data_IF_947705788606
#
_entry.id   IF_947705788606
#
_cell.length_a   1.000
_cell.length_b   1.000
_cell.length_c   1.000
_cell.angle_alpha   90.00
_cell.angle_beta   90.00
_cell.angle_gamma   90.00
#
_symmetry.space_group_name_H-M   'P 1'
#
loop_
_entity.id
_entity.type
_entity.pdbx_description
1 polymer ?
#
# COMPACT_ATOMS: atom_id res chain seq x y z
N UNK A 1 -53.18 -38.81 18.59
CA UNK A 1 -54.17 -37.42 18.55
C UNK A 1 -52.77 -36.97 19.02
N UNK A 2 -52.43 -36.12 17.51
CA UNK A 2 -51.60 -35.48 17.69
C UNK A 2 -51.50 -33.90 18.23
N UNK A 3 -50.53 -33.35 18.81
CA UNK A 3 -50.74 -31.72 19.39
C UNK A 3 -49.20 -31.67 19.95
N UNK A 4 -48.35 -31.13 18.95
CA UNK A 4 -47.73 -29.49 19.70
C UNK A 4 -46.26 -29.81 18.97
N UNK A 5 -45.40 -28.47 18.29
CA UNK A 5 -45.70 -27.67 17.45
C UNK A 5 -44.87 -27.46 16.74
N UNK A 6 -45.54 -26.24 15.48
CA UNK A 6 -44.95 -25.73 14.62
C UNK A 6 -44.03 -24.37 15.13
N UNK A 7 -43.55 -24.66 16.25
CA UNK A 7 -42.76 -23.56 16.67
C UNK A 7 -40.90 -23.68 16.31
N UNK A 8 -40.73 -24.83 15.79
CA UNK A 8 -39.34 -25.24 15.41
C UNK A 8 -39.00 -24.75 14.19
N UNK A 9 -39.43 -24.77 12.87
CA UNK A 9 -39.62 -23.90 12.35
C UNK A 9 -39.27 -22.39 12.10
N UNK A 10 -39.99 -21.68 12.77
CA UNK A 10 -39.88 -20.48 13.06
C UNK A 10 -38.49 -20.04 13.65
N UNK A 11 -37.97 -20.67 14.92
CA UNK A 11 -37.37 -20.22 15.39
C UNK A 11 -35.81 -20.42 15.02
N UNK A 12 -35.87 -21.35 13.91
CA UNK A 12 -34.90 -21.73 12.97
C UNK A 12 -34.52 -20.70 11.42
N UNK A 13 -35.69 -19.92 11.12
CA UNK A 13 -35.43 -18.87 10.24
C UNK A 13 -35.10 -18.14 10.41
N UNK A 14 -35.52 -17.68 12.61
CA UNK A 14 -35.00 -16.94 13.29
C UNK A 14 -33.44 -17.04 13.26
N UNK A 15 -33.09 -18.25 13.60
CA UNK A 15 -31.74 -18.04 14.10
C UNK A 15 -30.73 -17.43 12.30
N UNK A 16 -31.40 -18.24 11.43
CA UNK A 16 -30.73 -17.88 10.64
C UNK A 16 -30.58 -16.60 9.64
N UNK A 17 -31.54 -15.54 9.81
CA UNK A 17 -31.95 -14.36 9.88
C UNK A 17 -31.29 -13.63 11.07
N UNK A 18 -30.70 -13.29 12.05
CA UNK A 18 -29.71 -13.18 13.31
C UNK A 18 -28.29 -13.59 12.35
N UNK A 19 -27.90 -14.79 12.13
CA UNK A 19 -26.77 -14.93 11.68
C UNK A 19 -26.37 -13.82 10.23
N UNK A 20 -27.30 -13.76 9.33
CA UNK A 20 -27.01 -13.08 8.23
C UNK A 20 -26.68 -11.66 9.02
N UNK A 21 -28.20 -10.84 10.18
CA UNK A 21 -27.90 -9.92 10.31
C UNK A 21 -26.38 -9.46 10.86
N UNK A 22 -25.82 -10.29 11.73
CA UNK A 22 -24.48 -10.43 12.49
C UNK A 22 -23.17 -10.22 10.94
N UNK A 23 -23.26 -11.14 10.03
CA UNK A 23 -22.48 -11.34 8.81
C UNK A 23 -22.66 -9.95 8.55
N UNK A 24 -24.03 -9.57 7.78
CA UNK A 24 -23.83 -8.11 6.85
C UNK A 24 -23.28 -6.92 7.81
N UNK A 25 -23.12 -7.04 9.20
CA UNK A 25 -22.64 -5.35 9.59
C UNK A 25 -21.72 -5.58 9.86
N UNK A 26 -21.14 -6.62 10.02
CA UNK A 26 -19.58 -6.71 9.79
C UNK A 26 -18.98 -6.53 8.37
N UNK A 27 -19.14 -7.00 7.88
CA UNK A 27 -18.92 -6.54 5.80
C UNK A 27 -19.39 -5.21 5.77
N UNK A 28 -20.14 -4.57 6.31
CA UNK A 28 -20.26 -3.17 5.85
C UNK A 28 -19.30 -2.36 6.49
N UNK A 29 -19.10 -2.47 7.82
CA UNK A 29 -18.02 -1.47 8.19
C UNK A 29 -16.18 -1.63 7.58
N UNK A 30 -16.43 -3.27 7.32
CA UNK A 30 -15.02 -3.24 6.56
C UNK A 30 -15.15 -2.66 4.95
N UNK A 31 -16.62 -2.97 3.96
CA UNK A 31 -16.60 -2.05 2.87
C UNK A 31 -16.24 -0.47 3.04
N UNK A 32 -16.90 -0.30 4.41
CA UNK A 32 -16.85 1.51 4.58
C UNK A 32 -15.88 1.55 4.73
N UNK A 33 -14.90 0.94 5.14
CA UNK A 33 -12.97 1.20 5.70
C UNK A 33 -12.16 0.93 4.29
N UNK A 34 -12.54 -0.08 4.00
CA UNK A 34 -11.70 -0.36 2.46
C UNK A 34 -12.15 1.55 1.31
N UNK A 35 -13.66 1.41 1.27
CA UNK A 35 -13.54 2.58 0.73
C UNK A 35 -13.19 4.11 1.38
N UNK A 36 -13.35 4.19 2.22
CA UNK A 36 -12.19 4.97 3.02
C UNK A 36 -10.78 5.21 2.64
N UNK A 37 -10.33 4.15 2.91
CA UNK A 37 -8.80 3.79 2.45
C UNK A 37 -8.52 4.37 1.19
N UNK A 38 -9.46 3.77 0.24
CA UNK A 38 -9.41 4.26 -1.10
C UNK A 38 -9.71 5.58 -1.67
N UNK A 39 -10.20 6.06 -0.57
CA UNK A 39 -10.75 7.79 -0.43
C UNK A 39 -9.48 8.44 -0.67
N UNK A 40 -8.92 8.21 0.90
CA UNK A 40 -7.57 8.66 1.10
C UNK A 40 -6.30 8.31 0.41
N UNK A 41 -6.38 7.31 -0.43
CA UNK A 41 -5.91 6.97 -1.66
C UNK A 41 -6.01 7.87 -2.82
N UNK A 42 -6.49 8.86 -2.79
CA UNK A 42 -7.06 9.63 -3.74
C UNK A 42 -6.05 11.01 -3.03
N UNK A 43 -6.03 11.56 -2.27
CA UNK A 43 -5.67 12.56 -1.43
C UNK A 43 -4.39 12.86 -2.26
N UNK A 44 -3.87 14.07 -3.49
CA UNK A 44 -2.87 14.21 -4.16
C UNK A 44 -1.66 14.61 -3.21
N UNK A 45 -0.47 13.47 -2.84
CA UNK A 45 1.03 14.51 -1.99
C UNK A 45 1.70 15.47 -3.17
N UNK A 46 2.37 16.12 -2.67
CA UNK A 46 3.02 17.14 -3.45
C UNK A 46 4.09 16.31 -3.88
N UNK A 47 4.35 16.78 -5.01
CA UNK A 47 5.43 16.28 -6.43
C UNK A 47 6.80 16.38 -6.10
N UNK A 48 7.26 17.71 -5.67
CA UNK A 48 8.50 18.15 -4.95
C UNK A 48 9.16 17.08 -3.90
N UNK A 49 8.54 16.69 -2.81
CA UNK A 49 8.61 16.02 -1.59
C UNK A 49 9.01 14.64 -2.59
N UNK A 50 8.34 13.67 -3.96
CA UNK A 50 8.51 12.63 -3.96
C UNK A 50 9.53 12.36 -4.60
N UNK A 51 10.32 13.73 -5.26
CA UNK A 51 11.55 13.68 -6.48
C UNK A 51 12.78 13.48 -5.18
N UNK A 52 12.80 14.27 -3.97
CA UNK A 52 13.45 14.51 -2.88
C UNK A 52 14.01 13.14 -2.58
N UNK A 53 12.24 12.38 -2.07
CA UNK A 53 12.59 10.94 -1.71
C UNK A 53 13.03 9.33 -2.37
N UNK A 54 12.31 10.33 -3.95
CA UNK A 54 13.27 9.06 -4.98
C UNK A 54 14.69 9.35 -4.77
N UNK A 55 15.25 10.53 -5.09
CA UNK A 55 16.73 10.73 -4.86
C UNK A 55 17.58 9.77 -3.48
N UNK A 56 16.84 10.18 -2.62
CA UNK A 56 17.19 9.51 -1.22
C UNK A 56 17.38 7.83 -1.33
N UNK A 57 16.12 7.50 -1.76
CA UNK A 57 15.90 6.31 -2.09
C UNK A 57 16.76 5.65 -2.72
N UNK A 58 17.16 5.93 -4.28
CA UNK A 58 18.35 5.33 -5.02
C UNK A 58 19.48 5.89 -4.37
N UNK A 59 19.93 6.97 -3.44
CA UNK A 59 21.21 7.45 -3.17
C UNK A 59 21.50 6.42 -1.68
N UNK A 60 20.55 6.29 -0.87
CA UNK A 60 20.58 5.56 0.31
C UNK A 60 20.70 3.73 -0.11
N UNK A 61 20.08 3.24 -0.90
CA UNK A 61 20.68 1.69 -1.80
C UNK A 61 21.67 1.66 -2.40
N UNK A 62 21.95 2.64 -3.12
CA UNK A 62 23.47 2.76 -3.78
C UNK A 62 24.30 2.45 -2.47
N UNK A 63 24.58 3.49 -1.48
CA UNK A 63 25.20 3.56 -0.40
C UNK A 63 25.62 1.87 0.13
N UNK A 64 24.23 1.84 0.58
CA UNK A 64 24.16 0.16 0.97
C UNK A 64 24.83 -0.78 0.19
N UNK A 65 24.20 -0.86 -1.14
CA UNK A 65 25.12 -1.82 -2.17
C UNK A 65 26.66 -1.39 -1.95
N UNK A 66 27.74 -0.34 -2.19
CA UNK A 66 28.55 0.19 -1.91
C UNK A 66 28.84 -0.38 -0.77
N UNK A 67 28.78 -0.01 0.97
CA UNK A 67 29.07 -0.21 1.98
C UNK A 67 29.12 -1.83 2.03
N UNK A 68 27.54 -2.95 1.68
CA UNK A 68 28.28 -4.53 1.50
C UNK A 68 29.33 -5.05 0.13
N UNK A 69 29.52 -4.22 -0.68
CA UNK A 69 30.48 -4.44 -1.65
C UNK A 69 31.99 -4.75 -0.81
N UNK A 70 32.05 -3.61 0.08
CA UNK A 70 33.50 -3.37 0.56
C UNK A 70 33.96 -4.36 1.98
N UNK A 71 32.73 -5.14 2.57
CA UNK A 71 32.70 -5.48 4.00
C UNK A 71 33.23 -6.87 3.85
N UNK A 72 34.16 -7.04 4.96
CA UNK A 72 34.87 -8.32 5.40
C UNK A 72 34.59 -8.63 5.82
N UNK A 73 33.87 -8.15 7.12
CA UNK A 73 33.43 -9.23 8.58
C UNK A 73 32.22 -9.17 8.43
N UNK A 74 31.18 -10.31 8.94
CA UNK A 74 30.09 -10.50 9.13
C UNK A 74 29.51 -10.09 10.50
N UNK A 75 30.86 -9.33 11.20
CA UNK A 75 29.74 -9.17 12.55
C UNK A 75 29.03 -7.94 12.77
N UNK A 76 28.69 -7.31 11.75
CA UNK A 76 27.74 -6.04 11.91
C UNK A 76 26.78 -6.62 11.64
N UNK A 77 26.02 -7.88 11.83
CA UNK A 77 24.99 -8.53 10.84
C UNK A 77 23.73 -8.48 11.57
N UNK A 78 24.02 -7.58 12.98
CA UNK A 78 22.34 -7.33 13.65
C UNK A 78 22.37 -6.00 13.06
N UNK A 79 22.87 -4.92 12.76
CA UNK A 79 22.52 -3.35 12.52
C UNK A 79 22.03 -3.85 10.96
N UNK A 80 23.03 -4.88 10.24
CA UNK A 80 22.48 -4.57 8.57
C UNK A 80 21.33 -4.79 8.23
N UNK A 81 20.07 -6.30 8.56
CA UNK A 81 18.85 -6.09 8.15
C UNK A 81 18.11 -4.97 8.54
N UNK A 82 18.14 -4.15 9.54
CA UNK A 82 17.59 -3.39 10.12
C UNK A 82 17.72 -1.97 9.34
N UNK A 83 18.85 -1.96 8.72
CA UNK A 83 19.38 -0.72 7.49
C UNK A 83 18.15 -1.16 6.50
N UNK A 84 18.69 -2.50 6.08
CA UNK A 84 17.84 -2.94 4.51
C UNK A 84 16.62 -3.56 4.98
N UNK A 85 16.23 -3.16 5.85
CA UNK A 85 14.29 -3.17 6.06
C UNK A 85 13.72 -1.73 5.78
N UNK A 86 14.85 -0.93 7.01
CA UNK A 86 14.32 0.35 6.60
C UNK A 86 14.07 0.75 5.53
N UNK A 87 15.20 0.84 5.40
CA UNK A 87 15.38 0.71 3.43
C UNK A 87 14.96 0.60 2.26
N UNK A 88 13.97 -0.99 2.96
CA UNK A 88 13.05 -1.34 1.90
C UNK A 88 11.38 -1.11 2.39
N UNK A 89 11.33 -0.83 3.30
CA UNK A 89 10.05 0.00 3.98
C UNK A 89 10.19 1.50 3.54
N UNK A 90 10.96 2.43 3.18
CA UNK A 90 11.15 3.66 2.51
C UNK A 90 11.24 3.53 0.79
N UNK A 91 11.44 2.06 0.55
CA UNK A 91 10.70 2.12 -1.03
C UNK A 91 9.76 1.49 -0.85
N UNK A 92 9.48 0.91 0.10
CA UNK A 92 7.95 0.88 -0.54
C UNK A 92 6.68 1.46 -0.46
N UNK A 93 6.90 2.37 0.33
CA UNK A 93 6.26 3.35 0.70
C UNK A 93 6.10 4.62 0.05
N UNK A 94 7.04 4.81 -1.18
CA UNK A 94 7.95 5.81 -2.08
C UNK A 94 7.03 5.22 -3.50
N UNK A 95 7.00 3.88 -3.55
CA UNK A 95 6.60 3.36 -4.74
C UNK A 95 5.33 3.25 -4.83
N UNK A 96 4.35 3.25 -3.17
CA UNK A 96 2.92 3.46 -3.35
C UNK A 96 2.32 4.72 -3.68
N UNK A 97 2.87 5.63 -3.35
CA UNK A 97 3.04 7.40 -3.01
C UNK A 97 3.53 7.36 -4.98
N UNK A 98 4.02 6.82 -5.12
CA UNK A 98 4.83 7.09 -6.79
C UNK A 98 3.62 7.04 -7.66
N UNK A 99 3.39 5.59 -7.68
CA UNK A 99 2.02 4.91 -8.86
C UNK A 99 0.67 5.75 -8.30
N UNK A 100 0.45 6.00 -7.28
CA UNK A 100 -0.59 6.93 -6.95
C UNK A 100 -0.64 8.35 -7.05
N UNK A 101 0.66 8.66 -7.45
CA UNK A 101 0.79 10.27 -7.70
C UNK A 101 0.61 10.29 -9.41
N UNK A 102 1.01 9.34 -10.15
CA UNK A 102 0.96 8.95 -11.58
C UNK A 102 -0.31 9.12 -11.90
N UNK A 103 -1.16 8.29 -11.04
CA UNK A 103 -2.37 7.39 -11.25
C UNK A 103 -3.55 8.83 -11.03
N UNK A 104 -3.26 9.40 -10.28
CA UNK A 104 -4.42 10.64 -9.91
C UNK A 104 -3.84 12.00 -10.69
N UNK A 105 -1.97 12.45 -11.26
CA UNK A 105 -1.83 13.03 -12.17
C UNK A 105 -1.47 13.32 -12.92
N UNK A 106 -1.36 12.03 -13.25
CA UNK A 106 -0.59 11.53 -15.20
C UNK A 106 -1.78 12.23 -16.04
N UNK A 107 -2.66 12.47 -16.01
CA UNK A 107 -3.78 12.87 -16.62
C UNK A 107 -3.40 14.11 -17.60
N UNK A 108 -2.56 15.20 -16.97
CA UNK A 108 -1.88 16.47 -16.49
C UNK A 108 -0.31 16.44 -17.30
N UNK A 109 0.23 15.34 -17.78
CA UNK A 109 1.28 15.27 -18.66
C UNK A 109 2.67 14.18 -17.71
N UNK A 110 3.50 14.21 -18.48
CA UNK A 110 4.88 13.59 -17.56
C UNK A 110 5.25 14.42 -16.22
N UNK A 111 4.79 15.67 -16.99
CA UNK A 111 5.49 16.91 -15.92
C UNK A 111 4.68 16.55 -14.24
N UNK A 112 3.82 16.07 -14.36
CA UNK A 112 2.89 15.77 -13.11
C UNK A 112 3.23 14.56 -12.35
N UNK A 113 4.40 13.56 -12.48
CA UNK A 113 4.81 12.39 -11.95
C UNK A 113 5.43 13.19 -10.66
N UNK A 114 6.55 14.37 -11.64
CA UNK A 114 8.08 14.79 -10.98
C UNK A 114 8.69 14.63 -11.68
N UNK A 115 10.20 15.55 -11.57
CA UNK A 115 11.00 15.48 -12.25
C UNK A 115 11.89 14.52 -12.68
N UNK A 116 12.07 13.54 -11.40
CA UNK A 116 12.77 12.79 -11.85
C UNK A 116 12.61 11.19 -12.43
N UNK A 117 11.17 11.66 -11.87
CA UNK A 117 10.55 10.10 -12.90
C UNK A 117 10.46 10.61 -14.54
N UNK A 118 10.13 11.91 -14.61
CA UNK A 118 9.91 11.91 -16.47
C UNK A 118 11.18 11.93 -16.75
N UNK A 119 12.28 12.41 -15.85
CA UNK A 119 13.81 12.17 -17.00
C UNK A 119 14.21 11.23 -16.95
N UNK A 120 13.74 10.16 -15.72
CA UNK A 120 14.47 8.59 -16.16
C UNK A 120 13.49 7.96 -17.25
N UNK A 121 12.06 8.38 -17.23
CA UNK A 121 11.44 7.97 -18.17
C UNK A 121 11.82 8.15 -19.68
N UNK A 122 12.29 9.52 -20.19
CA UNK A 122 12.53 10.24 -21.48
C UNK A 122 13.86 9.51 -21.53
N UNK A 123 14.67 9.13 -20.58
CA UNK A 123 16.11 8.39 -20.61
C UNK A 123 16.19 7.15 -21.32
N UNK A 124 14.99 6.12 -20.95
CA UNK A 124 14.65 4.70 -20.67
C UNK A 124 14.06 4.90 -22.25
N UNK A 125 13.34 5.85 -22.47
CA UNK A 125 12.40 5.85 -24.14
C UNK A 125 13.17 6.11 -25.01
N UNK A 126 13.99 7.15 -25.00
CA UNK A 126 14.87 7.56 -25.74
C UNK A 126 15.53 6.50 -26.43
N UNK A 127 16.59 5.17 -25.89
CA UNK A 127 17.01 4.41 -26.23
C UNK A 127 16.37 3.34 -27.25
#
# INVERSE_FOLDING_TARGET
MAIVPANAQARAKDALKIGQGLLVRGEMWLALGVIAILVMLILPMPTWLLDFMLGISIASSVLILMVTLFIQRPTDLSSFPTILLMTTLLRLALNMASTRLILSNGHQGTAAAGHVIETFGNLLMSG
#
